data_IF_401915390304
#
_entry.id   IF_401915390304
#
_cell.length_a   1.000
_cell.length_b   1.000
_cell.length_c   1.000
_cell.angle_alpha   90.00
_cell.angle_beta   90.00
_cell.angle_gamma   90.00
#
_symmetry.space_group_name_H-M   'P 1'
#
loop_
_entity.id
_entity.type
_entity.pdbx_description
1 polymer ?
2 non-polymer ?
3 non-polymer ?
4 water ?
#
# COMPACT_ATOMS: atom_id res chain seq x y z
N UNK A 1 28.97 -1.33 8.12
CA UNK A 1 29.62 -1.55 6.81
C UNK A 1 30.59 -0.39 6.53
N UNK A 2 30.91 0.25 7.65
CA UNK A 2 31.75 1.43 7.84
C UNK A 2 30.71 2.46 8.40
N UNK A 3 30.31 3.15 7.37
CA UNK A 3 29.45 4.26 7.16
C UNK A 3 28.52 3.95 5.97
N UNK A 4 28.14 2.72 5.80
CA UNK A 4 27.20 2.23 4.81
C UNK A 4 26.38 1.11 5.46
N UNK A 5 25.20 0.97 4.91
CA UNK A 5 24.28 -0.11 5.25
C UNK A 5 23.47 -0.39 3.98
N UNK A 6 23.08 -1.65 3.87
CA UNK A 6 22.24 -2.21 2.88
C UNK A 6 20.92 -2.67 3.52
N UNK A 7 19.83 -2.25 2.89
CA UNK A 7 18.45 -2.61 3.27
C UNK A 7 17.71 -3.22 2.10
N UNK A 8 16.94 -4.24 2.39
CA UNK A 8 16.17 -4.94 1.35
C UNK A 8 14.68 -4.71 1.56
N UNK A 9 14.02 -4.55 0.44
CA UNK A 9 12.56 -4.40 0.29
C UNK A 9 12.11 -5.58 -0.64
N UNK A 10 10.97 -6.17 -0.35
CA UNK A 10 10.49 -7.29 -1.19
C UNK A 10 9.03 -7.01 -1.62
N UNK A 11 8.40 -8.02 -2.18
CA UNK A 11 7.07 -8.00 -2.72
C UNK A 11 6.00 -8.16 -1.64
N UNK A 12 6.46 -8.33 -0.43
CA UNK A 12 5.59 -8.49 0.75
C UNK A 12 5.40 -7.22 1.54
N UNK A 13 5.95 -6.12 1.02
CA UNK A 13 5.78 -4.78 1.57
C UNK A 13 6.46 -4.73 2.93
N UNK A 14 7.68 -5.26 2.88
CA UNK A 14 8.59 -5.32 4.01
C UNK A 14 10.02 -4.89 3.70
N UNK A 15 10.70 -4.45 4.74
CA UNK A 15 12.12 -4.11 4.78
C UNK A 15 12.67 -5.26 5.63
N UNK A 16 13.95 -5.59 5.54
CA UNK A 16 14.53 -6.66 6.33
C UNK A 16 15.19 -6.09 7.58
N UNK A 17 15.35 -4.79 7.71
CA UNK A 17 16.00 -4.18 8.89
C UNK A 17 14.98 -3.30 9.62
N UNK A 18 14.88 -3.33 10.94
CA UNK A 18 13.92 -2.49 11.69
C UNK A 18 14.62 -1.29 12.35
N UNK A 19 15.93 -1.43 12.42
CA UNK A 19 16.76 -0.30 12.89
C UNK A 19 18.13 -0.24 12.23
N UNK A 20 18.60 0.99 12.12
CA UNK A 20 19.90 1.30 11.52
C UNK A 20 20.68 2.14 12.52
N UNK A 21 21.96 1.82 12.62
CA UNK A 21 22.84 2.60 13.52
C UNK A 21 23.95 3.30 12.67
N UNK A 22 24.06 4.60 12.96
CA UNK A 22 25.10 5.37 12.21
C UNK A 22 26.31 5.51 13.12
N UNK A 23 27.52 5.06 12.73
CA UNK A 23 28.63 5.24 13.70
C UNK A 23 29.07 6.69 13.88
N UNK A 24 29.46 7.10 15.07
CA UNK A 24 29.90 8.46 15.36
C UNK A 24 31.13 8.98 14.65
N UNK A 25 31.92 8.06 14.10
CA UNK A 25 33.16 8.44 13.39
C UNK A 25 32.78 8.86 11.97
N UNK A 26 31.52 8.63 11.64
CA UNK A 26 31.14 8.93 10.22
C UNK A 26 30.73 10.35 9.97
N UNK A 27 31.31 10.88 8.89
CA UNK A 27 30.91 12.25 8.48
C UNK A 27 29.79 12.16 7.40
N UNK A 28 29.78 11.11 6.60
CA UNK A 28 28.84 10.82 5.53
C UNK A 28 28.29 9.41 5.82
N UNK A 29 27.00 9.21 5.51
CA UNK A 29 26.39 7.89 5.65
C UNK A 29 25.76 7.52 4.30
N UNK A 30 25.94 6.26 3.91
CA UNK A 30 25.37 5.78 2.66
C UNK A 30 24.40 4.63 2.83
N UNK A 31 23.17 4.75 2.32
CA UNK A 31 22.22 3.64 2.36
C UNK A 31 22.00 3.05 0.94
N UNK A 32 22.12 1.76 0.87
CA UNK A 32 21.91 1.03 -0.37
C UNK A 32 20.59 0.27 -0.21
N UNK A 33 19.58 0.68 -0.97
CA UNK A 33 18.29 0.03 -1.02
C UNK A 33 18.31 -0.91 -2.24
N UNK A 34 17.83 -2.10 -1.98
CA UNK A 34 17.65 -3.19 -2.90
C UNK A 34 16.17 -3.59 -2.85
N UNK A 35 15.66 -3.84 -4.06
CA UNK A 35 14.24 -4.31 -4.18
C UNK A 35 14.44 -5.76 -4.63
N UNK A 36 14.32 -6.75 -3.77
CA UNK A 36 14.57 -8.16 -4.08
C UNK A 36 13.36 -8.90 -4.63
N UNK A 37 12.30 -8.16 -4.88
CA UNK A 37 11.06 -8.74 -5.42
C UNK A 37 11.12 -8.73 -6.98
N UNK A 38 9.95 -9.04 -7.52
CA UNK A 38 9.80 -9.07 -8.99
C UNK A 38 8.64 -8.21 -9.47
N UNK A 39 7.96 -7.48 -8.61
CA UNK A 39 6.86 -6.60 -8.94
C UNK A 39 7.40 -5.29 -9.52
N UNK A 40 6.57 -4.71 -10.40
CA UNK A 40 6.82 -3.50 -11.16
C UNK A 40 6.74 -2.32 -10.20
N UNK A 41 7.45 -1.25 -10.54
CA UNK A 41 7.45 -0.07 -9.65
C UNK A 41 6.07 0.57 -9.51
N UNK A 42 5.24 0.41 -10.52
CA UNK A 42 3.87 0.97 -10.50
C UNK A 42 3.01 0.22 -9.51
N UNK A 43 3.26 -1.06 -9.29
CA UNK A 43 2.54 -1.93 -8.39
C UNK A 43 3.08 -2.03 -6.97
N UNK A 44 4.39 -2.07 -6.88
CA UNK A 44 5.04 -2.29 -5.58
C UNK A 44 6.42 -1.70 -5.51
N UNK A 45 6.46 -0.41 -5.87
CA UNK A 45 7.66 0.41 -5.94
C UNK A 45 8.04 0.72 -4.50
N UNK A 46 9.33 0.79 -4.22
CA UNK A 46 9.89 1.12 -2.93
C UNK A 46 11.02 2.14 -3.04
N UNK A 47 10.99 2.92 -1.95
CA UNK A 47 11.96 3.98 -1.65
C UNK A 47 12.32 3.85 -0.16
N UNK A 48 13.22 4.71 0.23
CA UNK A 48 13.71 4.79 1.65
C UNK A 48 13.80 6.28 1.93
N UNK A 49 13.08 6.75 2.91
CA UNK A 49 12.98 8.15 3.32
C UNK A 49 13.27 8.30 4.84
N UNK A 50 14.12 9.29 5.09
CA UNK A 50 14.60 9.71 6.41
C UNK A 50 14.04 11.06 6.93
N UNK A 51 13.31 10.97 8.06
CA UNK A 51 12.65 12.09 8.70
C UNK A 51 12.73 11.98 10.22
N UNK A 52 12.34 13.07 10.87
CA UNK A 52 12.24 13.05 12.34
C UNK A 52 11.00 12.17 12.51
N UNK A 53 10.96 11.31 13.51
CA UNK A 53 9.84 10.39 13.68
C UNK A 53 8.45 11.00 13.62
N UNK A 54 8.53 12.24 14.04
CA UNK A 54 7.53 13.26 14.17
C UNK A 54 6.98 13.55 12.77
N UNK A 55 7.89 13.76 11.83
CA UNK A 55 7.49 14.10 10.45
C UNK A 55 7.07 12.93 9.54
N UNK A 56 7.10 11.69 9.98
CA UNK A 56 6.77 10.50 9.25
C UNK A 56 5.50 10.62 8.41
N UNK A 57 4.34 10.72 9.04
CA UNK A 57 3.02 10.79 8.40
C UNK A 57 2.76 11.98 7.51
N UNK A 58 3.16 13.16 7.87
CA UNK A 58 3.09 14.39 7.09
C UNK A 58 3.95 14.31 5.84
N UNK A 59 5.19 13.80 5.93
CA UNK A 59 6.06 13.67 4.75
C UNK A 59 5.51 12.59 3.80
N UNK A 60 4.91 11.54 4.40
CA UNK A 60 4.35 10.39 3.70
C UNK A 60 3.15 10.86 2.86
N UNK A 61 2.37 11.69 3.54
CA UNK A 61 1.13 12.21 2.92
C UNK A 61 1.50 13.15 1.79
N UNK A 62 2.39 14.07 2.06
CA UNK A 62 2.82 14.97 0.98
C UNK A 62 3.49 14.23 -0.17
N UNK A 63 4.26 13.21 0.15
CA UNK A 63 5.03 12.42 -0.86
C UNK A 63 4.05 11.76 -1.85
N UNK A 64 3.03 11.10 -1.30
CA UNK A 64 1.97 10.44 -2.05
C UNK A 64 1.42 11.41 -3.08
N UNK A 65 1.24 12.67 -2.68
CA UNK A 65 0.67 13.66 -3.57
C UNK A 65 1.65 14.14 -4.61
N UNK A 66 2.90 13.85 -4.42
CA UNK A 66 3.90 14.30 -5.41
C UNK A 66 3.92 13.40 -6.64
N UNK A 67 3.49 12.16 -6.55
CA UNK A 67 3.49 11.33 -7.78
C UNK A 67 4.77 10.54 -7.97
N UNK A 68 4.73 9.58 -8.87
CA UNK A 68 5.90 8.72 -9.15
C UNK A 68 7.08 9.42 -9.76
N UNK A 69 6.90 10.44 -10.60
CA UNK A 69 8.01 11.18 -11.22
C UNK A 69 8.81 11.94 -10.17
N UNK A 70 8.31 12.18 -8.99
CA UNK A 70 9.00 12.89 -7.90
C UNK A 70 9.47 11.86 -6.85
N UNK A 71 9.35 10.59 -7.21
CA UNK A 71 9.72 9.49 -6.30
C UNK A 71 8.92 9.52 -5.00
N UNK A 72 7.67 9.97 -5.15
CA UNK A 72 6.74 10.01 -3.99
C UNK A 72 7.27 10.76 -2.78
N UNK A 73 7.95 11.86 -3.00
CA UNK A 73 8.56 12.80 -2.10
C UNK A 73 8.33 14.25 -2.57
N UNK A 74 7.68 15.03 -1.71
CA UNK A 74 7.46 16.44 -2.12
C UNK A 74 8.85 17.04 -2.33
N UNK A 75 9.02 17.56 -3.50
CA UNK A 75 10.24 18.20 -4.00
C UNK A 75 10.60 19.36 -3.07
N UNK A 76 11.84 19.26 -2.62
CA UNK A 76 12.48 20.21 -1.71
C UNK A 76 11.75 20.18 -0.38
N UNK A 77 11.28 18.99 0.00
CA UNK A 77 10.53 18.93 1.30
C UNK A 77 11.69 19.11 2.29
N UNK A 78 11.56 20.06 3.20
CA UNK A 78 12.70 20.30 4.12
C UNK A 78 12.67 19.35 5.30
N UNK A 79 11.55 18.65 5.51
CA UNK A 79 11.46 17.65 6.59
C UNK A 79 12.21 16.35 6.27
N UNK A 80 12.65 16.20 5.03
CA UNK A 80 13.34 15.06 4.47
C UNK A 80 14.87 15.23 4.54
N UNK A 81 15.53 14.43 5.40
CA UNK A 81 16.97 14.40 5.52
C UNK A 81 17.60 13.73 4.31
N UNK A 82 17.07 12.61 3.83
CA UNK A 82 17.62 11.95 2.65
C UNK A 82 16.56 10.99 2.12
N UNK A 83 16.68 10.67 0.84
CA UNK A 83 15.71 9.69 0.29
C UNK A 83 16.35 9.14 -0.97
N UNK A 84 15.95 7.96 -1.34
CA UNK A 84 16.33 7.30 -2.58
C UNK A 84 15.20 7.54 -3.58
N UNK A 85 15.42 6.96 -4.74
CA UNK A 85 14.47 6.98 -5.84
C UNK A 85 13.45 5.88 -5.56
N UNK A 86 12.35 5.82 -6.28
CA UNK A 86 11.40 4.69 -6.15
C UNK A 86 11.95 3.62 -7.12
N UNK A 87 12.23 2.41 -6.69
CA UNK A 87 12.76 1.32 -7.54
C UNK A 87 11.74 0.20 -7.61
N UNK A 88 11.80 -0.63 -8.63
CA UNK A 88 11.03 -1.83 -8.90
C UNK A 88 11.88 -3.10 -8.65
N UNK A 89 11.26 -4.21 -8.81
CA UNK A 89 11.84 -5.53 -8.52
C UNK A 89 13.11 -5.62 -9.33
N UNK A 90 14.11 -6.17 -8.67
CA UNK A 90 15.42 -6.37 -9.31
C UNK A 90 16.37 -5.21 -9.38
N UNK A 91 15.92 -4.06 -8.87
CA UNK A 91 16.73 -2.87 -8.88
C UNK A 91 17.27 -2.53 -7.51
N UNK A 92 18.11 -1.52 -7.56
CA UNK A 92 18.71 -0.93 -6.37
C UNK A 92 18.92 0.57 -6.64
N UNK A 93 19.17 1.22 -5.49
CA UNK A 93 19.47 2.65 -5.37
C UNK A 93 20.26 2.93 -4.08
N UNK A 94 21.04 3.97 -4.05
CA UNK A 94 21.86 4.43 -2.95
C UNK A 94 21.72 5.93 -2.74
N UNK A 95 21.78 6.29 -1.48
CA UNK A 95 21.80 7.73 -1.12
C UNK A 95 22.91 7.86 -0.05
N UNK A 96 23.64 8.93 -0.11
CA UNK A 96 24.70 9.29 0.82
C UNK A 96 24.27 10.57 1.51
N UNK A 97 24.31 10.71 2.81
CA UNK A 97 23.88 11.97 3.45
C UNK A 97 24.95 12.36 4.51
N UNK A 98 24.96 13.64 4.76
CA UNK A 98 25.78 14.34 5.72
C UNK A 98 25.12 14.08 7.11
N UNK A 99 25.95 13.43 7.93
CA UNK A 99 25.67 13.00 9.25
C UNK A 99 25.46 14.12 10.24
N UNK A 100 26.05 15.25 9.92
CA UNK A 100 25.88 16.44 10.82
C UNK A 100 24.44 16.95 10.77
N UNK A 101 23.57 16.30 9.99
CA UNK A 101 22.16 16.61 9.79
C UNK A 101 21.39 16.01 10.98
N UNK A 102 21.99 14.91 11.43
CA UNK A 102 21.52 14.18 12.60
C UNK A 102 22.14 14.79 13.89
N UNK A 103 21.33 14.72 14.90
CA UNK A 103 21.53 15.15 16.29
C UNK A 103 21.69 13.87 17.11
N UNK A 104 22.84 13.71 17.74
CA UNK A 104 23.13 12.51 18.53
C UNK A 104 22.01 12.21 19.52
N UNK A 105 21.76 10.91 19.68
CA UNK A 105 20.73 10.40 20.58
C UNK A 105 19.28 10.62 20.18
N UNK A 106 19.03 11.14 18.99
CA UNK A 106 17.67 11.33 18.49
C UNK A 106 17.38 10.20 17.49
N UNK A 107 16.17 9.69 17.65
CA UNK A 107 15.65 8.61 16.80
C UNK A 107 14.96 9.37 15.64
N UNK A 108 15.24 8.66 14.58
CA UNK A 108 14.75 9.05 13.25
C UNK A 108 13.95 7.87 12.71
N UNK A 109 13.02 8.30 11.85
CA UNK A 109 12.19 7.33 11.14
C UNK A 109 12.68 7.21 9.70
N UNK A 110 12.73 5.99 9.23
CA UNK A 110 13.01 5.73 7.80
C UNK A 110 11.74 4.92 7.41
N UNK A 111 11.20 5.18 6.26
CA UNK A 111 9.98 4.52 5.75
C UNK A 111 9.89 4.52 4.24
N UNK A 112 8.95 3.77 3.70
CA UNK A 112 8.77 3.80 2.22
C UNK A 112 7.52 4.68 2.05
N UNK A 113 7.66 5.67 1.21
CA UNK A 113 6.65 6.68 0.86
C UNK A 113 5.84 6.32 -0.37
N UNK A 114 6.05 5.15 -0.96
CA UNK A 114 5.17 4.71 -2.07
C UNK A 114 3.75 4.67 -1.45
N UNK A 115 2.69 5.04 -2.14
CA UNK A 115 1.32 5.02 -1.58
C UNK A 115 0.96 3.80 -0.78
N UNK A 116 0.51 3.97 0.44
CA UNK A 116 0.08 2.89 1.34
C UNK A 116 1.19 2.15 2.06
N UNK A 117 2.47 2.30 1.74
CA UNK A 117 3.56 1.52 2.32
C UNK A 117 4.11 2.02 3.66
N UNK A 118 3.96 3.25 4.04
CA UNK A 118 4.55 3.74 5.31
C UNK A 118 4.07 2.97 6.52
N UNK A 119 2.92 2.34 6.51
CA UNK A 119 2.32 1.63 7.63
C UNK A 119 2.93 0.27 7.97
N UNK A 120 3.51 -0.31 6.96
CA UNK A 120 4.18 -1.63 7.02
C UNK A 120 5.69 -1.52 6.90
N UNK A 121 6.20 -0.50 6.22
CA UNK A 121 7.61 -0.25 5.88
C UNK A 121 8.22 0.97 6.58
N UNK A 122 8.75 0.64 7.79
CA UNK A 122 9.38 1.69 8.65
C UNK A 122 10.40 1.11 9.65
N UNK A 123 11.30 2.01 10.06
CA UNK A 123 12.31 1.54 11.03
C UNK A 123 12.86 2.80 11.69
N UNK A 124 13.78 2.56 12.59
CA UNK A 124 14.41 3.68 13.27
C UNK A 124 15.90 3.73 12.90
N UNK A 125 16.32 4.97 12.88
CA UNK A 125 17.75 5.22 12.67
C UNK A 125 18.25 6.08 13.82
N UNK A 126 19.44 5.79 14.33
CA UNK A 126 20.05 6.64 15.38
C UNK A 126 21.57 6.60 15.20
N UNK A 127 22.15 7.64 15.69
CA UNK A 127 23.62 7.87 15.69
C UNK A 127 24.05 7.14 16.98
N UNK A 128 25.03 6.26 16.97
CA UNK A 128 25.56 5.54 18.14
C UNK A 128 27.03 5.15 18.03
N UNK A 129 27.73 5.04 19.15
CA UNK A 129 29.16 4.62 19.14
C UNK A 129 29.30 3.49 20.17
N UNK B 1 -24.54 -21.34 -2.13
CA UNK B 1 -25.22 -21.64 -0.84
C UNK B 1 -26.53 -20.82 -0.79
N UNK B 2 -26.28 -19.73 -0.11
CA UNK B 2 -27.02 -18.51 0.18
C UNK B 2 -26.55 -17.58 -0.99
N UNK B 3 -27.09 -16.38 -0.99
CA UNK B 3 -26.70 -15.37 -2.02
C UNK B 3 -25.95 -14.28 -1.27
N UNK B 4 -25.06 -14.82 -0.42
CA UNK B 4 -24.25 -13.96 0.44
C UNK B 4 -22.88 -14.60 0.62
N UNK B 5 -21.88 -13.75 0.90
CA UNK B 5 -20.53 -14.26 1.20
C UNK B 5 -19.85 -13.27 2.16
N UNK B 6 -19.00 -13.83 3.00
CA UNK B 6 -18.19 -12.99 3.92
C UNK B 6 -16.71 -13.10 3.54
N UNK B 7 -16.05 -11.98 3.47
CA UNK B 7 -14.61 -12.00 3.13
C UNK B 7 -13.94 -11.17 4.23
N UNK B 8 -12.77 -11.63 4.67
CA UNK B 8 -12.02 -10.89 5.70
C UNK B 8 -10.76 -10.27 5.12
N UNK B 9 -10.35 -9.14 5.69
CA UNK B 9 -9.16 -8.38 5.30
C UNK B 9 -8.43 -8.18 6.67
N UNK B 10 -7.13 -8.10 6.58
CA UNK B 10 -6.38 -8.00 7.84
C UNK B 10 -5.26 -6.98 7.69
N UNK B 11 -4.43 -6.96 8.72
CA UNK B 11 -3.31 -6.03 8.85
C UNK B 11 -2.12 -6.40 7.96
N UNK B 12 -2.17 -7.58 7.39
CA UNK B 12 -1.08 -8.09 6.55
C UNK B 12 -1.36 -7.81 5.08
N UNK B 13 -2.46 -7.11 4.78
CA UNK B 13 -2.83 -6.78 3.39
C UNK B 13 -3.36 -7.98 2.62
N UNK B 14 -4.06 -8.83 3.33
CA UNK B 14 -4.56 -10.03 2.66
C UNK B 14 -6.09 -10.07 2.83
N UNK B 15 -6.72 -10.66 1.83
CA UNK B 15 -8.12 -11.00 1.86
C UNK B 15 -8.01 -12.50 2.26
N UNK B 16 -9.01 -13.06 2.84
CA UNK B 16 -8.98 -14.49 3.16
C UNK B 16 -9.55 -15.33 2.01
N UNK B 17 -10.11 -14.74 0.99
CA UNK B 17 -10.67 -15.54 -0.10
C UNK B 17 -9.98 -15.03 -1.37
N UNK B 18 -9.52 -16.00 -2.15
CA UNK B 18 -8.88 -15.66 -3.44
C UNK B 18 -9.91 -15.73 -4.57
N UNK B 19 -10.97 -16.45 -4.25
CA UNK B 19 -12.03 -16.52 -5.28
C UNK B 19 -13.37 -16.62 -4.63
N UNK B 20 -14.36 -16.12 -5.31
CA UNK B 20 -15.75 -16.03 -4.86
C UNK B 20 -16.66 -16.52 -5.99
N UNK B 21 -17.60 -17.38 -5.68
CA UNK B 21 -18.58 -17.86 -6.68
C UNK B 21 -19.99 -17.42 -6.28
N UNK B 22 -20.67 -16.86 -7.26
CA UNK B 22 -22.05 -16.39 -7.11
C UNK B 22 -22.88 -17.54 -7.72
N UNK B 23 -23.82 -18.03 -6.91
CA UNK B 23 -24.68 -19.15 -7.34
C UNK B 23 -25.72 -18.65 -8.34
N UNK B 24 -25.84 -19.42 -9.43
CA UNK B 24 -26.82 -19.05 -10.47
C UNK B 24 -28.28 -18.86 -10.06
N UNK B 25 -28.68 -19.41 -8.94
CA UNK B 25 -29.96 -19.32 -8.29
C UNK B 25 -30.13 -17.94 -7.68
N UNK B 26 -29.08 -17.14 -7.57
CA UNK B 26 -29.23 -15.79 -6.95
C UNK B 26 -29.63 -14.72 -7.95
N UNK B 27 -30.54 -13.85 -7.56
CA UNK B 27 -31.01 -12.73 -8.36
C UNK B 27 -30.16 -11.51 -7.93
N UNK B 28 -29.73 -11.55 -6.69
CA UNK B 28 -28.92 -10.55 -6.01
C UNK B 28 -27.80 -11.20 -5.19
N UNK B 29 -26.78 -10.40 -4.87
CA UNK B 29 -25.70 -11.08 -4.07
C UNK B 29 -25.13 -10.04 -3.13
N UNK B 30 -24.90 -10.42 -1.89
CA UNK B 30 -24.33 -9.55 -0.87
C UNK B 30 -22.94 -10.08 -0.44
N UNK B 31 -22.03 -9.09 -0.41
CA UNK B 31 -20.65 -9.28 0.05
C UNK B 31 -20.56 -8.45 1.37
N UNK B 32 -20.24 -9.19 2.40
CA UNK B 32 -20.01 -8.64 3.74
C UNK B 32 -18.46 -8.67 3.91
N UNK B 33 -17.88 -7.49 3.99
CA UNK B 33 -16.48 -7.28 4.20
C UNK B 33 -16.21 -7.07 5.69
N UNK B 34 -15.26 -7.78 6.29
CA UNK B 34 -14.88 -7.54 7.69
C UNK B 34 -13.40 -7.18 7.75
N UNK B 35 -13.00 -6.23 8.57
CA UNK B 35 -11.54 -5.93 8.73
C UNK B 35 -11.29 -6.47 10.15
N UNK B 36 -10.58 -7.57 10.21
CA UNK B 36 -10.31 -8.32 11.44
C UNK B 36 -8.97 -7.90 12.04
N UNK B 37 -8.38 -6.89 11.45
CA UNK B 37 -7.14 -6.33 11.97
C UNK B 37 -7.48 -5.35 13.10
N UNK B 38 -6.39 -4.73 13.54
CA UNK B 38 -6.46 -3.68 14.56
C UNK B 38 -5.86 -2.34 14.12
N UNK B 39 -5.57 -2.16 12.86
CA UNK B 39 -5.05 -0.93 12.27
C UNK B 39 -6.25 -0.06 11.86
N UNK B 40 -6.06 1.24 11.99
CA UNK B 40 -7.01 2.30 11.75
C UNK B 40 -7.09 2.48 10.24
N UNK B 41 -8.17 3.04 9.73
CA UNK B 41 -8.24 3.18 8.26
C UNK B 41 -7.26 4.15 7.64
N UNK B 42 -6.74 5.11 8.38
CA UNK B 42 -5.76 6.10 7.89
C UNK B 42 -4.51 5.33 7.46
N UNK B 43 -4.21 4.21 8.08
CA UNK B 43 -3.00 3.44 7.78
C UNK B 43 -3.19 2.18 6.96
N UNK B 44 -4.23 1.43 7.26
CA UNK B 44 -4.54 0.15 6.64
C UNK B 44 -6.03 -0.02 6.41
N UNK B 45 -6.69 0.90 5.78
CA UNK B 45 -8.14 0.78 5.53
C UNK B 45 -8.25 -0.20 4.35
N UNK B 46 -9.36 -0.90 4.29
CA UNK B 46 -9.63 -1.88 3.24
C UNK B 46 -11.07 -1.65 2.64
N UNK B 47 -11.16 -1.78 1.31
CA UNK B 47 -12.50 -1.75 0.66
C UNK B 47 -12.55 -3.04 -0.21
N UNK B 48 -13.69 -3.23 -0.86
CA UNK B 48 -13.92 -4.41 -1.75
C UNK B 48 -14.53 -3.77 -3.00
N UNK B 49 -13.89 -3.87 -4.14
CA UNK B 49 -14.27 -3.29 -5.42
C UNK B 49 -14.24 -4.38 -6.49
N UNK B 50 -15.28 -4.44 -7.31
CA UNK B 50 -15.58 -5.39 -8.36
C UNK B 50 -15.77 -4.65 -9.71
N UNK B 51 -14.87 -5.11 -10.60
CA UNK B 51 -14.80 -4.60 -11.96
C UNK B 51 -14.52 -5.78 -12.88
N UNK B 52 -14.44 -5.50 -14.16
CA UNK B 52 -14.08 -6.55 -15.12
C UNK B 52 -12.55 -6.53 -14.96
N UNK B 53 -11.91 -7.63 -15.22
CA UNK B 53 -10.47 -7.75 -15.09
C UNK B 53 -9.70 -6.65 -15.81
N UNK B 54 -10.21 -6.31 -16.99
CA UNK B 54 -9.49 -5.27 -17.76
C UNK B 54 -9.57 -3.93 -17.07
N UNK B 55 -10.59 -3.70 -16.27
CA UNK B 55 -10.74 -2.39 -15.62
C UNK B 55 -10.06 -2.19 -14.28
N UNK B 56 -9.36 -3.18 -13.81
CA UNK B 56 -8.75 -3.16 -12.48
C UNK B 56 -7.81 -2.01 -12.23
N UNK B 57 -6.77 -1.93 -13.05
CA UNK B 57 -5.74 -0.91 -12.92
C UNK B 57 -6.26 0.50 -13.03
N UNK B 58 -7.05 0.84 -14.00
CA UNK B 58 -7.57 2.18 -14.18
C UNK B 58 -8.47 2.62 -13.03
N UNK B 59 -9.28 1.69 -12.53
CA UNK B 59 -10.21 1.96 -11.44
C UNK B 59 -9.40 2.24 -10.15
N UNK B 60 -8.34 1.42 -10.01
CA UNK B 60 -7.51 1.56 -8.78
C UNK B 60 -6.79 2.91 -8.79
N UNK B 61 -6.28 3.33 -9.92
CA UNK B 61 -5.56 4.59 -10.11
C UNK B 61 -6.46 5.76 -9.79
N UNK B 62 -7.60 5.67 -10.43
CA UNK B 62 -8.60 6.71 -10.30
C UNK B 62 -9.22 6.76 -8.91
N UNK B 63 -9.36 5.65 -8.25
CA UNK B 63 -9.97 5.59 -6.91
C UNK B 63 -8.97 6.28 -5.95
N UNK B 64 -7.75 5.87 -6.22
CA UNK B 64 -6.62 6.44 -5.53
C UNK B 64 -6.78 7.96 -5.43
N UNK B 65 -7.01 8.58 -6.57
CA UNK B 65 -7.12 10.05 -6.65
C UNK B 65 -8.40 10.57 -6.00
N UNK B 66 -9.39 9.78 -5.65
CA UNK B 66 -10.62 10.31 -5.05
C UNK B 66 -10.47 10.64 -3.58
N UNK B 67 -9.52 10.00 -2.92
CA UNK B 67 -9.22 10.23 -1.50
C UNK B 67 -10.02 9.36 -0.57
N UNK B 68 -9.65 9.37 0.71
CA UNK B 68 -10.35 8.57 1.71
C UNK B 68 -11.83 8.85 1.87
N UNK B 69 -12.30 10.11 1.82
CA UNK B 69 -13.71 10.47 2.07
C UNK B 69 -14.68 9.89 1.05
N UNK B 70 -14.18 9.66 -0.14
CA UNK B 70 -14.74 9.08 -1.33
C UNK B 70 -14.58 7.56 -1.41
N UNK B 71 -13.98 6.98 -0.40
CA UNK B 71 -13.74 5.57 -0.26
C UNK B 71 -12.77 5.10 -1.35
N UNK B 72 -11.85 5.91 -1.76
CA UNK B 72 -10.88 5.57 -2.77
C UNK B 72 -11.50 4.89 -4.00
N UNK B 73 -12.64 5.41 -4.32
CA UNK B 73 -13.39 5.05 -5.52
C UNK B 73 -13.95 6.37 -6.12
N UNK B 74 -13.60 6.58 -7.37
CA UNK B 74 -14.08 7.77 -8.10
C UNK B 74 -15.61 7.62 -8.12
N UNK B 75 -16.24 8.73 -7.79
CA UNK B 75 -17.69 8.88 -7.79
C UNK B 75 -18.26 8.56 -9.19
N UNK B 76 -19.25 7.72 -9.20
CA UNK B 76 -19.98 7.15 -10.32
C UNK B 76 -19.12 6.53 -11.40
N UNK B 77 -18.11 5.77 -11.05
CA UNK B 77 -17.22 5.13 -12.04
C UNK B 77 -18.06 4.00 -12.65
N UNK B 78 -18.20 4.05 -13.95
CA UNK B 78 -19.00 3.08 -14.69
C UNK B 78 -18.31 1.72 -14.70
N UNK B 79 -17.00 1.73 -14.47
CA UNK B 79 -16.28 0.48 -14.49
C UNK B 79 -16.52 -0.34 -13.22
N UNK B 80 -17.07 0.32 -12.23
CA UNK B 80 -17.33 -0.33 -10.93
C UNK B 80 -18.73 -0.95 -10.86
N UNK B 81 -18.73 -2.27 -10.75
CA UNK B 81 -19.96 -3.06 -10.59
C UNK B 81 -20.54 -2.87 -9.22
N UNK B 82 -19.68 -2.95 -8.18
CA UNK B 82 -20.14 -2.76 -6.79
C UNK B 82 -18.89 -2.48 -5.96
N UNK B 83 -19.07 -1.77 -4.88
CA UNK B 83 -17.95 -1.44 -3.97
C UNK B 83 -18.53 -1.17 -2.58
N UNK B 84 -17.74 -1.46 -1.58
CA UNK B 84 -17.99 -1.19 -0.17
C UNK B 84 -17.31 0.15 0.16
N UNK B 85 -17.46 0.56 1.39
CA UNK B 85 -16.78 1.69 1.91
C UNK B 85 -15.38 1.19 2.37
N UNK B 86 -14.55 2.18 2.64
CA UNK B 86 -13.21 1.85 3.23
C UNK B 86 -13.48 1.68 4.75
N UNK B 87 -13.11 0.55 5.33
CA UNK B 87 -13.30 0.28 6.78
C UNK B 87 -11.93 0.07 7.43
N UNK B 88 -11.87 0.24 8.73
CA UNK B 88 -10.66 0.03 9.51
C UNK B 88 -10.80 -1.19 10.41
N UNK B 89 -9.82 -1.48 11.25
CA UNK B 89 -9.90 -2.68 12.10
C UNK B 89 -11.13 -2.66 13.02
N UNK B 90 -11.78 -3.84 13.10
CA UNK B 90 -12.93 -3.94 13.98
C UNK B 90 -14.22 -3.54 13.37
N UNK B 91 -14.18 -3.18 12.11
CA UNK B 91 -15.39 -2.73 11.38
C UNK B 91 -15.85 -3.67 10.29
N UNK B 92 -17.01 -3.37 9.76
CA UNK B 92 -17.52 -4.17 8.62
C UNK B 92 -18.41 -3.25 7.78
N UNK B 93 -18.59 -3.71 6.52
CA UNK B 93 -19.42 -3.04 5.49
C UNK B 93 -20.01 -4.12 4.57
N UNK B 94 -21.20 -3.95 4.02
CA UNK B 94 -21.82 -4.95 3.15
C UNK B 94 -22.21 -4.21 1.88
N UNK B 95 -22.25 -4.86 0.75
CA UNK B 95 -22.71 -4.25 -0.50
C UNK B 95 -23.55 -5.31 -1.19
N UNK B 96 -24.71 -4.89 -1.69
CA UNK B 96 -25.54 -5.85 -2.46
C UNK B 96 -25.66 -5.40 -3.92
N UNK B 97 -25.53 -6.26 -4.89
CA UNK B 97 -25.65 -5.95 -6.30
C UNK B 97 -26.49 -7.02 -7.01
N UNK B 98 -26.90 -6.65 -8.20
CA UNK B 98 -27.64 -7.43 -9.16
C UNK B 98 -26.75 -8.45 -9.87
N UNK B 99 -27.22 -9.69 -9.79
CA UNK B 99 -26.49 -10.77 -10.45
C UNK B 99 -26.57 -10.64 -11.98
N UNK B 100 -27.60 -9.97 -12.43
CA UNK B 100 -27.85 -9.75 -13.89
C UNK B 100 -26.72 -8.98 -14.57
N UNK B 101 -25.96 -8.26 -13.77
CA UNK B 101 -24.84 -7.42 -14.16
C UNK B 101 -23.64 -8.31 -14.55
N UNK B 102 -23.77 -9.54 -14.04
CA UNK B 102 -22.77 -10.56 -14.26
C UNK B 102 -23.29 -11.40 -15.47
N UNK B 103 -22.23 -11.74 -16.16
CA UNK B 103 -22.26 -12.46 -17.40
C UNK B 103 -21.68 -13.83 -17.07
N UNK B 104 -22.55 -14.80 -17.36
CA UNK B 104 -22.18 -16.21 -17.14
C UNK B 104 -20.86 -16.48 -17.87
N UNK B 105 -19.91 -17.13 -17.21
CA UNK B 105 -18.62 -17.42 -17.80
C UNK B 105 -17.52 -16.40 -17.64
N UNK B 106 -17.77 -15.12 -17.49
CA UNK B 106 -16.70 -14.13 -17.33
C UNK B 106 -16.12 -14.12 -15.91
N UNK B 107 -14.81 -13.86 -15.91
CA UNK B 107 -14.06 -13.77 -14.64
C UNK B 107 -13.91 -12.26 -14.35
N UNK B 108 -14.34 -11.86 -13.18
CA UNK B 108 -14.30 -10.49 -12.69
C UNK B 108 -13.21 -10.38 -11.61
N UNK B 109 -12.66 -9.21 -11.37
CA UNK B 109 -11.64 -9.04 -10.33
C UNK B 109 -12.25 -8.35 -9.12
N UNK B 110 -11.94 -8.66 -7.89
CA UNK B 110 -12.39 -7.88 -6.74
C UNK B 110 -10.98 -7.53 -6.17
N UNK B 111 -10.90 -6.29 -5.70
CA UNK B 111 -9.57 -5.86 -5.15
C UNK B 111 -9.80 -4.74 -4.14
N UNK B 112 -8.73 -4.43 -3.42
CA UNK B 112 -8.80 -3.30 -2.46
C UNK B 112 -8.26 -2.06 -3.14
N UNK B 113 -8.95 -0.92 -3.28
CA UNK B 113 -8.41 0.30 -3.89
C UNK B 113 -7.74 1.32 -2.98
N UNK B 114 -7.57 1.05 -1.72
CA UNK B 114 -6.81 1.85 -0.76
C UNK B 114 -5.39 1.88 -1.39
N UNK B 115 -4.76 3.05 -1.36
CA UNK B 115 -3.42 3.26 -1.91
C UNK B 115 -2.50 2.11 -1.55
N UNK B 116 -2.02 1.64 -2.69
CA UNK B 116 -1.07 0.61 -2.95
C UNK B 116 -1.53 -0.77 -2.56
N UNK B 117 -2.84 -0.96 -2.31
CA UNK B 117 -3.25 -2.30 -1.87
C UNK B 117 -3.64 -3.25 -2.98
N UNK B 118 -3.92 -2.77 -4.17
CA UNK B 118 -4.43 -3.69 -5.24
C UNK B 118 -3.43 -4.73 -5.64
N UNK B 119 -2.15 -4.50 -5.52
CA UNK B 119 -1.06 -5.42 -5.91
C UNK B 119 -1.08 -6.71 -5.09
N UNK B 120 -1.58 -6.61 -3.88
CA UNK B 120 -1.69 -7.68 -2.92
C UNK B 120 -3.07 -8.21 -2.59
N UNK B 121 -4.12 -7.43 -2.65
CA UNK B 121 -5.47 -7.84 -2.27
C UNK B 121 -6.33 -7.82 -3.52
N UNK B 122 -6.44 -8.98 -4.11
CA UNK B 122 -7.19 -9.13 -5.37
C UNK B 122 -7.65 -10.57 -5.47
N UNK B 123 -8.81 -10.86 -6.00
CA UNK B 123 -9.28 -12.28 -6.08
C UNK B 123 -10.19 -12.29 -7.31
N UNK B 124 -10.78 -13.43 -7.59
CA UNK B 124 -11.63 -13.52 -8.77
C UNK B 124 -13.05 -13.84 -8.41
N UNK B 125 -13.98 -13.20 -9.09
CA UNK B 125 -15.37 -13.55 -8.89
C UNK B 125 -15.97 -14.11 -10.20
N UNK B 126 -16.79 -15.15 -10.07
CA UNK B 126 -17.48 -15.66 -11.24
C UNK B 126 -18.82 -16.31 -10.86
N UNK B 127 -19.60 -16.52 -11.93
CA UNK B 127 -20.87 -17.24 -11.83
C UNK B 127 -20.61 -18.73 -11.70
N UNK B 128 -21.48 -19.31 -10.92
CA UNK B 128 -21.68 -20.71 -10.51
C UNK B 128 -21.45 -21.60 -11.73
N UNK B 129 -20.98 -22.80 -11.46
CA UNK B 129 -20.66 -23.78 -12.48
C UNK B 129 -20.76 -23.25 -13.92
X LIG C 1 7.41 0.56 -0.52
X LIG D 1 14.29 16.57 -3.85
X LIG D 1 15.50 15.82 -3.31
X LIG D 1 13.01 15.95 -3.35
X LIG D 1 14.31 16.53 -5.36
X LIG D 1 14.41 17.98 -3.32
X LIG E 1 9.61 -1.81 -13.66
X LIG F 1 -6.76 -2.64 1.57
X LIG G 1 -20.19 5.79 -5.76
X LIG G 1 -21.04 4.69 -5.19
X LIG G 1 -18.92 5.34 -6.41
X LIG G 1 -19.84 6.80 -4.67
X LIG G 1 -21.05 6.46 -6.80
#
# INVERSE_FOLDING_TARGET
AQCEATIESNDAMQYDLKEMVVDKSCKQFTVHLKHVGKMAKSAMGHNWVLTKEADKEGVATDGMNAGLAQDYVKAGDTRVIAHTKVIGGGESDSVTFDVSKLTPGEAYAYFCSFPGHWAMMKGTLKLSN
AQCEATIESNDAMQYDLKEMVVDKSCKQFTVHLKHVGKMAKSAMGHNWVLTKEADKEGVATDGMNAGLAQDYVKAGDTRVIAHTKVIGGGESDSVTFDVSKLTPGEAYAYFCSFPGHWAMMKGTLKLSN
CU CU
SO4 S O1 O2 O3 O4
SO4 S
CU CU
SO4 S O1 O2 O3 O4
#
